data_IF_672654207791
#
_entry.id   IF_672654207791
#
_cell.length_a   1.000
_cell.length_b   1.000
_cell.length_c   1.000
_cell.angle_alpha   90.00
_cell.angle_beta   90.00
_cell.angle_gamma   90.00
#
_symmetry.space_group_name_H-M   'P 1'
#
loop_
_entity.id
_entity.type
_entity.pdbx_description
1 polymer ?
#
# COMPACT_ATOMS: atom_id res chain seq x y z
N UNK A 1 -14.70 38.70 44.72
CA UNK A 1 -15.05 38.51 46.27
C UNK A 1 -16.50 38.05 46.78
N UNK A 2 -16.38 37.06 47.74
CA UNK A 2 -15.70 36.40 48.87
C UNK A 2 -16.55 35.40 49.11
N UNK A 3 -16.42 33.94 49.01
CA UNK A 3 -15.66 32.97 49.82
C UNK A 3 -16.64 32.41 51.40
N UNK A 4 -16.63 31.12 51.57
CA UNK A 4 -16.98 30.38 52.42
C UNK A 4 -18.56 29.28 52.50
N UNK A 5 -18.60 28.79 52.44
CA UNK A 5 -17.81 27.28 53.21
C UNK A 5 -17.92 26.76 54.43
N UNK A 6 -19.01 26.06 54.22
CA UNK A 6 -19.03 24.73 55.49
C UNK A 6 -19.70 23.35 54.99
N UNK A 7 -19.29 22.44 56.11
CA UNK A 7 -18.80 20.86 55.34
C UNK A 7 -19.70 20.07 56.47
N UNK A 8 -20.39 19.50 56.27
CA UNK A 8 -20.73 18.58 57.40
C UNK A 8 -21.30 16.56 56.70
N UNK A 9 -20.56 15.50 57.34
CA UNK A 9 -20.72 14.74 57.37
C UNK A 9 -21.71 13.61 57.87
N UNK A 10 -21.74 12.47 56.94
CA UNK A 10 -22.30 11.21 57.62
C UNK A 10 -23.41 11.40 58.26
N UNK A 11 -24.35 10.09 58.10
CA UNK A 11 -25.04 8.83 58.59
C UNK A 11 -25.20 7.30 57.37
N UNK A 12 -24.77 6.22 58.10
CA UNK A 12 -25.12 5.10 57.07
C UNK A 12 -26.14 4.69 57.96
N UNK A 13 -26.92 3.62 57.39
CA UNK A 13 -27.83 2.65 58.41
C UNK A 13 -27.81 1.75 56.83
N UNK A 14 -27.60 0.09 57.08
CA UNK A 14 -27.35 -1.07 56.49
C UNK A 14 -29.12 -1.30 56.03
N UNK A 15 -29.39 -2.20 55.16
CA UNK A 15 -30.28 -2.61 54.84
C UNK A 15 -29.66 -4.33 54.45
N UNK A 16 -30.19 -5.32 54.75
CA UNK A 16 -29.39 -6.87 54.29
C UNK A 16 -30.19 -7.88 53.60
N UNK A 17 -29.39 -8.60 53.05
CA UNK A 17 -30.38 -10.26 52.85
C UNK A 17 -31.21 -10.11 51.06
N UNK A 18 -30.81 -11.03 50.08
CA UNK A 18 -30.25 -11.99 50.14
C UNK A 18 -30.49 -12.53 48.76
N UNK A 19 -30.40 -13.94 48.45
CA UNK A 19 -30.25 -14.15 46.58
C UNK A 19 -31.69 -15.06 46.81
N UNK A 20 -32.44 -15.34 45.47
CA UNK A 20 -33.16 -16.37 45.35
C UNK A 20 -32.69 -17.37 44.03
N UNK A 21 -31.91 -18.43 44.32
CA UNK A 21 -32.15 -19.59 43.23
C UNK A 21 -33.53 -20.05 43.02
N UNK A 22 -33.92 -20.65 42.74
CA UNK A 22 -34.62 -21.79 42.53
C UNK A 22 -35.12 -22.24 40.29
N UNK A 23 -34.08 -23.23 40.16
CA UNK A 23 -33.99 -24.10 38.84
C UNK A 23 -35.80 -24.89 39.29
N UNK A 24 -36.45 -25.41 38.09
CA UNK A 24 -37.02 -26.77 37.59
C UNK A 24 -37.33 -26.73 36.43
N UNK A 25 -36.51 -28.78 35.70
CA UNK A 25 -37.33 -29.29 34.38
C UNK A 25 -38.22 -29.69 34.15
N UNK A 26 -39.39 -30.12 33.20
CA UNK A 26 -39.80 -31.46 32.68
C UNK A 26 -39.63 -31.81 31.18
N UNK A 27 -38.70 -32.86 31.19
CA UNK A 27 -38.56 -33.71 29.76
C UNK A 27 -40.11 -34.36 29.26
N UNK A 28 -39.81 -34.77 28.31
CA UNK A 28 -40.51 -35.77 27.25
C UNK A 28 -39.48 -36.53 25.89
N UNK A 29 -38.72 -37.64 26.20
CA UNK A 29 -38.70 -39.15 25.32
C UNK A 29 -39.30 -38.70 24.15
N UNK A 30 -39.44 -39.35 22.71
CA UNK A 30 -37.89 -40.46 22.09
C UNK A 30 -38.68 -40.78 20.87
N UNK A 31 -37.82 -41.83 20.30
CA UNK A 31 -36.39 -42.59 20.05
C UNK A 31 -35.39 -42.75 18.31
N UNK A 32 -34.50 -43.36 19.05
CA UNK A 32 -33.78 -43.75 17.43
C UNK A 32 -32.80 -43.71 17.36
N UNK A 33 -31.24 -43.96 17.43
CA UNK A 33 -30.91 -45.30 17.40
C UNK A 33 -29.09 -45.19 17.75
N UNK A 34 -28.54 -46.24 18.27
CA UNK A 34 -27.24 -46.23 19.11
C UNK A 34 -26.23 -46.27 18.15
N UNK A 35 -24.65 -46.31 18.17
CA UNK A 35 -23.90 -47.11 19.09
C UNK A 35 -22.56 -46.09 19.33
N UNK A 36 -22.34 -45.94 20.75
CA UNK A 36 -21.26 -46.51 21.61
C UNK A 36 -19.63 -46.20 20.83
N UNK A 37 -18.34 -45.61 21.15
CA UNK A 37 -18.39 -45.52 22.61
C UNK A 37 -16.38 -45.31 22.44
N UNK A 38 -15.90 -44.48 23.37
CA UNK A 38 -15.69 -44.73 24.78
C UNK A 38 -14.42 -44.18 25.22
N UNK A 39 -14.43 -42.78 26.15
CA UNK A 39 -13.29 -42.64 27.36
C UNK A 39 -12.05 -43.01 27.58
N UNK A 40 -11.07 -42.34 28.10
CA UNK A 40 -10.54 -41.68 28.84
C UNK A 40 -9.13 -40.90 29.02
N UNK A 41 -9.36 -39.81 29.49
CA UNK A 41 -7.59 -39.22 30.44
C UNK A 41 -6.95 -39.71 31.19
N UNK A 42 -5.77 -40.03 31.14
CA UNK A 42 -5.09 -39.12 32.00
C UNK A 42 -4.57 -38.80 33.01
N UNK A 43 -2.93 -38.06 33.20
CA UNK A 43 -2.22 -38.50 34.63
C UNK A 43 -0.51 -38.29 33.83
N UNK A 44 0.48 -37.17 33.97
CA UNK A 44 1.07 -36.62 35.54
C UNK A 44 2.50 -37.33 36.07
N UNK A 45 3.48 -36.09 35.69
CA UNK A 45 4.40 -36.57 36.08
C UNK A 45 5.87 -36.76 35.56
N UNK A 46 7.13 -36.41 35.80
CA UNK A 46 7.65 -35.10 36.40
C UNK A 46 8.92 -35.16 35.59
N UNK A 47 9.49 -33.85 35.66
CA UNK A 47 11.12 -33.57 35.41
C UNK A 47 12.19 -34.30 36.23
N UNK A 48 13.57 -34.79 35.81
CA UNK A 48 14.59 -33.13 36.29
C UNK A 48 15.33 -32.89 35.29
N UNK A 49 16.26 -31.67 35.85
CA UNK A 49 17.50 -30.93 35.65
C UNK A 49 18.46 -31.53 35.23
N UNK A 50 18.61 -31.01 34.16
CA UNK A 50 20.33 -30.18 33.32
C UNK A 50 21.61 -30.20 34.59
N UNK A 51 22.58 -30.60 34.19
CA UNK A 51 23.37 -29.83 32.92
C UNK A 51 24.83 -30.42 32.21
N UNK A 52 25.01 -30.24 31.24
CA UNK A 52 26.55 -29.83 30.80
C UNK A 52 26.67 -29.50 29.28
N UNK A 53 27.69 -28.96 29.09
CA UNK A 53 27.95 -27.94 27.92
C UNK A 53 28.83 -29.24 26.52
N UNK A 54 27.94 -28.65 25.12
CA UNK A 54 28.96 -28.78 24.00
C UNK A 54 28.72 -30.06 23.59
N UNK A 55 27.49 -29.98 22.71
CA UNK A 55 28.02 -30.47 20.95
C UNK A 55 28.01 -29.54 20.24
N UNK A 56 28.48 -29.35 18.91
CA UNK A 56 28.37 -28.46 17.74
C UNK A 56 27.68 -29.37 16.50
N UNK A 57 27.50 -28.19 15.70
CA UNK A 57 26.97 -28.07 14.61
C UNK A 57 26.94 -29.46 13.38
N UNK A 58 25.99 -30.05 13.14
CA UNK A 58 25.52 -30.59 12.02
C UNK A 58 24.30 -30.51 11.60
N UNK A 59 23.88 -29.43 10.77
CA UNK A 59 23.14 -29.93 9.73
C UNK A 59 23.25 -29.48 8.38
N UNK A 60 23.89 -29.65 7.61
CA UNK A 60 24.35 -29.67 6.37
C UNK A 60 24.95 -30.69 5.82
N UNK A 61 23.66 -31.69 5.56
CA UNK A 61 23.72 -32.41 3.90
C UNK A 61 22.67 -33.35 4.19
N UNK A 62 21.65 -33.34 3.13
CA UNK A 62 21.18 -34.12 2.03
C UNK A 62 20.16 -33.26 1.45
N UNK A 63 20.76 -33.14 0.21
CA UNK A 63 20.25 -32.52 -1.07
C UNK A 63 20.59 -31.83 -1.60
N UNK A 64 21.51 -32.84 -2.87
CA UNK A 64 22.43 -33.03 -4.06
C UNK A 64 22.52 -34.44 -4.36
N UNK A 65 22.29 -34.47 -5.51
CA UNK A 65 21.76 -34.67 -7.04
C UNK A 65 21.20 -35.33 -7.42
N UNK A 66 20.94 -35.18 -8.94
CA UNK A 66 20.19 -35.73 -9.78
C UNK A 66 18.61 -35.78 -9.95
N UNK A 67 18.26 -35.63 -11.24
CA UNK A 67 18.62 -35.47 -12.34
C UNK A 67 17.26 -34.73 -13.32
N UNK A 68 17.13 -33.83 -14.33
CA UNK A 68 16.51 -33.08 -14.97
C UNK A 68 15.69 -34.32 -15.84
N UNK A 69 14.34 -34.10 -16.04
CA UNK A 69 13.34 -34.67 -17.09
C UNK A 69 12.38 -33.80 -17.23
N UNK A 70 11.81 -32.58 -18.11
CA UNK A 70 10.72 -32.38 -18.90
C UNK A 70 9.60 -33.57 -19.25
N UNK A 71 8.32 -33.30 -18.73
CA UNK A 71 7.62 -33.41 -20.08
C UNK A 71 5.98 -33.39 -19.66
N UNK A 72 5.10 -32.40 -19.82
CA UNK A 72 3.34 -31.93 -20.04
C UNK A 72 2.76 -33.52 -20.03
N UNK A 73 1.70 -33.43 -20.01
CA UNK A 73 0.17 -33.00 -20.25
C UNK A 73 -1.09 -33.75 -19.58
N UNK A 74 -1.95 -32.52 -19.27
CA UNK A 74 -3.71 -33.11 -19.43
C UNK A 74 -4.15 -32.24 -19.87
N UNK A 75 -4.43 -32.79 -21.17
CA UNK A 75 -5.38 -31.87 -22.18
C UNK A 75 -6.54 -33.19 -22.57
N UNK A 76 -7.21 -32.90 -22.85
CA UNK A 76 -9.19 -33.39 -22.78
C UNK A 76 -9.13 -33.25 -24.53
N UNK A 77 -9.28 -35.10 -24.92
CA UNK A 77 -9.25 -35.69 -26.24
C UNK A 77 -10.95 -35.42 -26.49
N UNK A 78 -10.80 -34.87 -27.27
CA UNK A 78 -12.30 -35.68 -28.24
C UNK A 78 -11.97 -35.03 -30.05
N UNK A 79 -11.67 -36.13 -30.60
CA UNK A 79 -12.65 -36.29 -31.93
C UNK A 79 -11.79 -35.92 -33.28
N UNK A 80 -11.06 -37.40 -33.86
CA UNK A 80 -10.55 -37.49 -35.57
C UNK A 80 -11.29 -36.76 -36.40
N UNK A 81 -10.72 -36.76 -37.55
CA UNK A 81 -10.26 -37.62 -38.72
C UNK A 81 -9.29 -37.57 -39.75
N UNK A 82 -8.53 -37.96 -40.51
CA UNK A 82 -7.18 -37.84 -41.32
C UNK A 82 -7.68 -36.88 -42.55
N UNK A 83 -6.34 -36.53 -43.05
CA UNK A 83 -5.76 -36.53 -44.42
C UNK A 83 -5.49 -35.13 -45.21
N UNK A 84 -4.10 -34.99 -46.19
CA UNK A 84 -3.44 -35.09 -47.17
C UNK A 84 -3.44 -33.02 -47.55
N UNK A 85 -2.38 -32.63 -46.92
CA UNK A 85 -0.98 -32.43 -48.31
C UNK A 85 -1.51 -31.21 -48.91
N UNK A 86 -0.46 -30.66 -49.33
CA UNK A 86 0.17 -29.37 -50.62
C UNK A 86 -0.07 -28.08 -49.70
N UNK A 87 1.10 -27.38 -50.21
CA UNK A 87 1.47 -26.50 -50.82
C UNK A 87 0.82 -24.82 -50.45
N UNK A 88 1.33 -24.01 -49.61
CA UNK A 88 1.88 -22.89 -50.32
C UNK A 88 2.88 -21.78 -49.44
N UNK A 89 4.00 -21.80 -50.26
CA UNK A 89 4.88 -20.73 -49.88
C UNK A 89 4.25 -19.01 -49.77
N UNK A 90 4.68 -17.95 -48.54
CA UNK A 90 4.86 -16.66 -48.64
C UNK A 90 6.22 -16.28 -48.21
N UNK A 91 6.86 -16.14 -48.92
CA UNK A 91 8.19 -14.60 -48.14
C UNK A 91 7.96 -13.74 -46.81
N UNK A 92 8.65 -13.36 -46.14
CA UNK A 92 8.23 -12.29 -46.00
C UNK A 92 9.88 -12.05 -45.73
N UNK A 93 10.57 -11.06 -47.21
CA UNK A 93 11.75 -10.57 -46.96
C UNK A 93 11.51 -9.10 -46.07
N UNK A 94 12.45 -9.13 -45.08
CA UNK A 94 12.90 -7.68 -44.53
C UNK A 94 14.39 -7.28 -44.32
N UNK A 95 14.77 -6.99 -45.33
CA UNK A 95 15.67 -6.43 -45.54
C UNK A 95 16.65 -6.20 -43.79
N UNK A 96 17.55 -6.23 -43.65
CA UNK A 96 18.53 -5.77 -42.74
C UNK A 96 19.34 -4.76 -43.25
N UNK A 97 19.49 -3.76 -43.18
CA UNK A 97 20.45 -2.73 -43.50
C UNK A 97 21.20 -2.36 -42.24
N UNK A 98 21.93 -2.73 -41.50
CA UNK A 98 22.79 -2.20 -41.15
C UNK A 98 23.61 -1.38 -41.23
N UNK A 99 23.30 -0.20 -40.45
CA UNK A 99 24.76 1.21 -40.71
C UNK A 99 24.56 1.64 -39.56
N UNK A 100 26.07 1.73 -39.12
CA UNK A 100 26.75 1.37 -37.98
C UNK A 100 26.25 3.12 -37.26
N UNK A 101 25.95 3.70 -35.77
CA UNK A 101 26.83 4.49 -35.58
C UNK A 101 27.19 4.99 -33.66
N UNK A 102 28.17 3.59 -32.97
CA UNK A 102 28.98 4.64 -31.99
C UNK A 102 28.60 4.91 -30.60
N UNK A 103 28.19 4.02 -29.66
CA UNK A 103 28.45 4.55 -28.53
C UNK A 103 29.06 2.78 -27.42
N UNK A 104 30.11 3.16 -27.16
CA UNK A 104 30.74 1.97 -26.08
C UNK A 104 29.89 2.14 -24.92
N UNK A 105 29.11 0.70 -24.79
CA UNK A 105 28.54 0.03 -23.45
C UNK A 105 27.48 -1.33 -24.11
N UNK A 106 27.84 -2.53 -23.50
CA UNK A 106 27.40 -3.49 -23.98
C UNK A 106 26.02 -3.28 -23.72
N UNK A 107 25.36 -3.42 -24.90
CA UNK A 107 23.73 -3.80 -24.59
C UNK A 107 23.13 -4.64 -24.12
N UNK A 108 22.49 -4.76 -22.83
CA UNK A 108 22.21 -6.31 -22.42
C UNK A 108 21.53 -6.80 -23.92
N UNK A 109 21.40 -7.73 -24.61
CA UNK A 109 20.71 -8.07 -25.60
C UNK A 109 19.72 -8.86 -24.63
N UNK A 110 18.22 -8.62 -25.01
CA UNK A 110 17.51 -9.12 -24.32
C UNK A 110 17.51 -10.23 -24.81
N UNK A 111 16.69 -11.68 -23.72
CA UNK A 111 16.75 -12.76 -23.75
C UNK A 111 15.55 -13.76 -25.08
N UNK A 112 14.99 -12.50 -25.18
CA UNK A 112 13.95 -12.60 -26.04
C UNK A 112 14.08 -11.74 -27.74
N UNK A 113 15.29 -11.49 -27.62
CA UNK A 113 15.42 -10.76 -28.94
C UNK A 113 15.14 -9.79 -29.35
N UNK A 114 14.05 -9.07 -28.26
CA UNK A 114 13.58 -7.75 -28.53
C UNK A 114 14.46 -6.74 -28.06
N UNK A 115 14.52 -6.07 -28.99
CA UNK A 115 14.95 -4.79 -28.83
C UNK A 115 14.32 -4.10 -28.06
N UNK A 116 14.99 -2.95 -26.75
CA UNK A 116 14.29 -1.88 -26.18
C UNK A 116 13.08 -1.02 -26.74
N UNK A 117 12.14 -0.76 -26.71
CA UNK A 117 11.02 0.01 -27.35
C UNK A 117 11.97 1.31 -27.27
N UNK A 118 11.86 1.91 -28.22
CA UNK A 118 12.27 3.65 -28.33
C UNK A 118 10.66 4.08 -27.55
N UNK A 119 10.27 4.86 -26.78
CA UNK A 119 8.94 5.58 -26.49
C UNK A 119 9.59 7.01 -26.96
N UNK A 120 8.59 7.39 -27.60
CA UNK A 120 8.20 8.93 -28.38
C UNK A 120 7.77 9.61 -27.30
N UNK A 121 7.82 10.90 -26.84
CA UNK A 121 7.20 12.01 -27.00
C UNK A 121 5.61 12.68 -27.69
N UNK A 122 4.95 12.76 -27.75
CA UNK A 122 3.70 13.87 -28.90
C UNK A 122 4.09 14.70 -29.57
N UNK A 123 5.67 15.43 -29.09
CA UNK A 123 6.39 16.17 -30.37
C UNK A 123 7.56 15.74 -30.32
N UNK A 124 7.33 14.43 -30.88
CA UNK A 124 8.64 13.22 -32.13
C UNK A 124 9.67 13.58 -30.91
N UNK A 125 10.11 13.95 -29.80
CA UNK A 125 11.25 13.83 -28.79
C UNK A 125 11.38 12.47 -28.51
N UNK A 126 12.43 12.14 -28.14
CA UNK A 126 12.91 10.70 -27.67
C UNK A 126 12.59 10.82 -25.83
N UNK A 127 11.63 9.57 -25.79
CA UNK A 127 10.90 9.91 -24.02
C UNK A 127 12.28 9.63 -23.57
N UNK A 128 12.77 9.83 -22.33
CA UNK A 128 14.14 9.83 -21.94
C UNK A 128 13.86 8.86 -20.50
N UNK A 129 12.36 8.79 -19.84
CA UNK A 129 12.78 8.04 -18.57
C UNK A 129 12.09 6.29 -18.98
N UNK A 130 13.14 5.47 -18.16
CA UNK A 130 12.97 4.18 -17.76
C UNK A 130 11.79 3.71 -17.25
N UNK A 131 11.64 4.27 -15.96
CA UNK A 131 10.97 4.03 -14.99
C UNK A 131 9.00 4.42 -14.87
N UNK A 132 8.65 4.88 -16.42
CA UNK A 132 7.36 5.33 -16.43
C UNK A 132 7.42 5.27 -18.05
N UNK A 133 5.86 5.50 -18.74
CA UNK A 133 5.90 5.41 -20.04
C UNK A 133 4.68 6.59 -20.36
N UNK A 134 4.86 6.87 -21.65
CA UNK A 134 4.08 8.17 -21.67
C UNK A 134 2.66 8.05 -21.52
N UNK A 135 2.09 6.91 -21.88
CA UNK A 135 0.77 6.28 -21.67
C UNK A 135 0.30 6.44 -20.42
N UNK A 136 1.53 6.60 -19.14
CA UNK A 136 1.17 6.32 -17.91
C UNK A 136 1.38 7.75 -17.04
N UNK A 137 1.55 8.94 -18.11
CA UNK A 137 1.06 10.04 -17.82
C UNK A 137 -0.30 10.98 -17.28
N UNK A 138 -0.37 11.78 -16.95
CA UNK A 138 -1.43 12.88 -16.79
C UNK A 138 -1.37 13.85 -16.84
N UNK A 139 -2.69 14.21 -16.83
CA UNK A 139 -3.12 16.08 -15.87
C UNK A 139 -3.80 15.70 -14.94
N UNK A 140 -3.38 16.03 -14.10
CA UNK A 140 -4.17 16.16 -12.47
C UNK A 140 -5.45 16.57 -12.30
N UNK A 141 -6.27 16.08 -12.02
CA UNK A 141 -7.74 16.85 -11.82
C UNK A 141 -7.28 18.33 -10.06
N UNK A 142 -7.32 19.22 -11.07
CA UNK A 142 -7.48 20.66 -9.90
C UNK A 142 -8.55 20.98 -9.61
N UNK A 143 -9.52 20.50 -9.65
CA UNK A 143 -11.10 20.90 -9.97
C UNK A 143 -11.68 20.01 -8.44
N UNK A 144 -10.91 18.78 -7.96
CA UNK A 144 -10.81 18.47 -6.51
C UNK A 144 -11.22 19.12 -5.32
N UNK A 145 -12.00 18.80 -4.17
CA UNK A 145 -12.53 19.67 -2.59
C UNK A 145 -11.14 19.55 -2.29
N UNK A 146 -9.92 20.51 -1.64
CA UNK A 146 -9.21 19.98 -0.87
C UNK A 146 -9.69 20.46 0.24
N UNK A 147 -11.21 20.91 0.87
CA UNK A 147 -11.81 21.31 2.17
C UNK A 147 -12.27 20.31 2.25
N UNK A 148 -12.38 19.19 2.04
CA UNK A 148 -13.64 17.37 2.20
C UNK A 148 -12.39 17.56 3.61
N UNK A 149 -13.17 16.55 4.35
CA UNK A 149 -12.76 16.11 6.01
C UNK A 149 -14.11 14.94 6.09
N UNK A 150 -12.87 13.84 6.30
CA UNK A 150 -13.85 12.52 6.72
C UNK A 150 -14.17 12.73 8.60
N UNK A 151 -15.50 12.83 8.92
CA UNK A 151 -15.81 13.16 10.35
C UNK A 151 -15.95 11.49 10.97
N UNK A 152 -14.88 11.77 12.26
CA UNK A 152 -14.39 10.43 12.54
C UNK A 152 -15.48 10.16 13.38
N UNK A 153 -16.68 9.43 13.42
CA UNK A 153 -18.02 9.14 13.87
C UNK A 153 -17.82 7.77 14.54
N UNK A 154 -17.18 6.60 13.92
CA UNK A 154 -16.84 4.93 14.53
C UNK A 154 -15.62 5.18 15.51
N UNK A 155 -15.82 4.35 16.50
CA UNK A 155 -14.44 3.76 17.60
C UNK A 155 -13.21 3.95 16.21
N UNK A 156 -13.37 3.02 15.28
CA UNK A 156 -12.11 2.72 14.54
C UNK A 156 -11.69 4.21 13.84
N UNK A 157 -12.58 4.83 13.22
CA UNK A 157 -12.03 6.08 12.68
C UNK A 157 -11.52 7.50 13.51
N UNK A 158 -11.95 7.40 14.78
CA UNK A 158 -11.34 8.05 16.00
C UNK A 158 -10.37 7.37 16.50
N UNK A 159 -9.89 6.50 16.57
CA UNK A 159 -8.95 5.57 16.66
C UNK A 159 -7.40 6.14 15.26
N UNK A 160 -8.33 5.62 14.46
CA UNK A 160 -7.31 6.26 13.07
C UNK A 160 -6.39 7.69 13.00
N UNK A 161 -7.63 9.05 13.44
CA UNK A 161 -7.84 10.18 13.34
C UNK A 161 -6.78 10.31 14.30
N UNK A 162 -7.14 9.91 15.80
CA UNK A 162 -5.49 10.26 16.27
C UNK A 162 -4.56 9.62 16.75
N UNK A 163 -4.40 8.63 15.85
CA UNK A 163 -3.12 7.86 15.67
C UNK A 163 -1.89 8.81 14.37
N UNK A 164 -2.75 9.31 13.36
CA UNK A 164 -2.12 10.44 12.82
C UNK A 164 -1.71 11.55 12.80
N UNK A 165 -2.96 12.34 14.03
CA UNK A 165 -2.62 13.04 14.73
C UNK A 165 -1.46 13.30 15.52
N UNK A 166 -1.19 12.09 16.50
CA UNK A 166 -0.83 11.77 17.49
C UNK A 166 1.37 11.94 16.30
N UNK A 167 1.25 11.46 15.20
CA UNK A 167 1.93 10.49 14.52
C UNK A 167 3.02 12.03 13.85
N UNK A 168 1.94 13.21 14.00
CA UNK A 168 1.95 14.69 12.84
C UNK A 168 3.38 15.21 13.79
N UNK A 169 2.84 15.70 15.37
CA UNK A 169 3.72 16.09 16.32
C UNK A 169 5.09 15.81 16.25
N UNK A 170 5.78 14.78 16.45
CA UNK A 170 7.09 14.17 15.88
C UNK A 170 7.55 14.67 14.94
N UNK A 171 6.80 14.82 13.83
CA UNK A 171 7.33 15.04 12.34
C UNK A 171 7.33 16.43 12.29
N UNK A 172 6.20 17.34 13.09
CA UNK A 172 6.40 18.80 13.21
C UNK A 172 7.54 19.41 13.71
N UNK A 173 7.49 18.46 14.83
CA UNK A 173 9.03 18.97 15.90
C UNK A 173 9.78 18.62 14.92
N UNK A 174 10.43 17.82 14.38
CA UNK A 174 11.16 17.29 14.06
C UNK A 174 12.09 18.05 12.55
N UNK A 175 11.25 18.52 11.89
CA UNK A 175 11.46 18.62 10.62
C UNK A 175 11.17 20.64 10.82
N UNK A 176 10.37 20.71 11.72
CA UNK A 176 10.54 22.68 11.31
C UNK A 176 9.82 23.06 10.19
N UNK A 177 10.95 24.07 9.41
CA UNK A 177 10.65 24.96 8.33
C UNK A 177 11.30 24.20 7.30
N UNK A 178 12.05 22.88 7.36
CA UNK A 178 12.41 22.06 6.20
C UNK A 178 11.63 21.88 5.49
N UNK A 179 10.60 22.05 4.72
CA UNK A 179 9.55 21.70 4.04
C UNK A 179 9.98 20.79 2.43
N UNK A 180 10.91 21.28 2.04
CA UNK A 180 11.23 20.52 1.37
C UNK A 180 11.69 18.80 1.56
N UNK A 181 12.91 18.87 2.71
CA UNK A 181 13.27 17.41 3.25
C UNK A 181 12.32 17.40 4.28
N UNK A 182 11.15 17.81 4.65
CA UNK A 182 9.64 17.10 5.34
C UNK A 182 8.97 16.08 4.04
N UNK A 183 8.80 17.07 2.57
CA UNK A 183 7.81 16.48 2.25
C UNK A 183 8.49 15.38 1.30
N UNK A 184 9.76 15.07 1.25
CA UNK A 184 10.62 14.23 0.34
C UNK A 184 10.91 13.17 1.67
N UNK A 185 10.61 13.55 3.03
CA UNK A 185 10.75 12.14 3.96
C UNK A 185 9.57 11.35 4.27
N UNK A 186 8.23 12.49 3.93
CA UNK A 186 7.15 11.65 4.45
C UNK A 186 6.83 10.61 3.04
N UNK A 187 6.86 11.23 2.04
CA UNK A 187 6.90 10.35 0.64
C UNK A 187 7.36 9.48 0.70
N UNK A 188 8.49 8.99 1.33
CA UNK A 188 9.12 7.65 1.63
C UNK A 188 8.01 6.80 2.11
N UNK A 189 7.45 7.46 3.17
CA UNK A 189 6.21 6.28 3.94
C UNK A 189 4.98 6.42 2.98
N UNK A 190 4.03 7.61 2.49
CA UNK A 190 3.22 7.61 1.93
C UNK A 190 3.17 6.46 0.69
N UNK A 191 4.14 6.70 0.26
CA UNK A 191 4.31 5.32 -1.08
C UNK A 191 4.20 3.36 -0.65
N UNK A 192 4.34 3.00 1.04
CA UNK A 192 4.14 2.29 1.68
C UNK A 192 2.67 1.44 1.75
N UNK A 193 1.56 2.09 2.00
CA UNK A 193 0.03 1.61 2.45
C UNK A 193 -0.58 0.99 0.94
N UNK A 194 -0.08 2.01 -0.36
CA UNK A 194 -0.76 1.04 -1.24
C UNK A 194 0.30 -0.11 -1.83
N UNK A 195 1.53 0.12 -1.62
CA UNK A 195 1.84 -1.23 -2.13
C UNK A 195 1.42 -2.50 -1.10
N UNK A 196 1.31 -2.29 0.42
CA UNK A 196 0.88 -3.23 1.23
C UNK A 196 -0.26 -3.93 0.89
N UNK A 197 -1.09 -3.01 0.80
CA UNK A 197 -2.65 -3.29 0.54
C UNK A 197 -3.34 -3.75 -0.81
N UNK A 198 -1.64 -3.29 -2.25
CA UNK A 198 -2.26 -3.92 -3.54
C UNK A 198 -1.48 -5.43 -3.15
N UNK A 199 -0.76 -5.31 -2.57
CA UNK A 199 0.17 -6.97 -2.92
C UNK A 199 -0.58 -7.94 -2.06
N UNK A 200 -1.42 -7.37 -0.68
CA UNK A 200 -1.94 -8.14 0.16
C UNK A 200 -3.44 -8.38 -0.04
N UNK A 201 -4.28 -7.71 -1.50
CA UNK A 201 -5.34 -7.88 -2.28
C UNK A 201 -4.55 -8.77 -2.92
N UNK A 202 -3.69 -9.10 -3.48
CA UNK A 202 -3.09 -9.30 -5.00
C UNK A 202 -3.05 -10.84 -4.78
N UNK A 203 -1.92 -11.12 -3.62
CA UNK A 203 -2.40 -12.35 -2.80
C UNK A 203 -3.59 -13.10 -2.67
N UNK A 204 -4.61 -12.21 -1.90
CA UNK A 204 -5.90 -12.31 -1.74
C UNK A 204 -7.00 -12.82 -3.14
N UNK A 205 -6.69 -12.59 -4.36
CA UNK A 205 -7.22 -12.57 -5.43
C UNK A 205 -6.83 -14.09 -5.88
N UNK A 206 -5.39 -14.26 -5.63
CA UNK A 206 -4.48 -15.43 -6.34
C UNK A 206 -5.46 -16.50 -5.55
N UNK A 207 -4.99 -16.87 -4.01
CA UNK A 207 -5.58 -17.97 -3.19
C UNK A 207 -7.35 -18.13 -3.28
N UNK A 208 -8.10 -17.01 -3.96
CA UNK A 208 -9.16 -17.33 -3.76
C UNK A 208 -9.82 -17.28 -5.44
N UNK A 209 -8.95 -17.12 -6.63
CA UNK A 209 -9.62 -17.28 -7.73
C UNK A 209 -10.55 -15.98 -7.91
N UNK A 210 -10.36 -14.98 -7.57
CA UNK A 210 -11.51 -13.59 -7.48
C UNK A 210 -10.83 -13.01 -8.39
N UNK A 211 -11.78 -11.77 -8.95
CA UNK A 211 -11.33 -10.41 -9.12
C UNK A 211 -11.72 -9.60 -8.16
N UNK A 212 -10.86 -8.58 -8.16
CA UNK A 212 -10.27 -7.45 -7.06
C UNK A 212 -11.32 -6.05 -7.29
N UNK A 213 -11.81 -5.87 -8.47
CA UNK A 213 -12.58 -4.88 -8.65
C UNK A 213 -12.08 -3.59 -8.98
N UNK A 214 -10.62 -3.50 -9.84
CA UNK A 214 -9.61 -2.50 -10.41
C UNK A 214 -8.29 -2.22 -8.63
N UNK A 215 -9.25 -2.65 -7.50
CA UNK A 215 -8.37 -2.46 -6.58
C UNK A 215 -6.70 -2.15 -6.20
N UNK A 216 -6.42 -3.46 -6.56
CA UNK A 216 -4.76 -3.98 -6.96
C UNK A 216 -4.16 -3.12 -7.84
N UNK A 217 -4.46 -2.51 -9.22
CA UNK A 217 -4.40 -1.37 -9.67
C UNK A 217 -4.14 -0.22 -9.06
N UNK A 218 -5.32 0.23 -8.40
CA UNK A 218 -5.71 2.05 -8.16
C UNK A 218 -4.43 1.79 -6.58
N UNK A 219 -4.18 1.00 -6.05
CA UNK A 219 -3.72 1.02 -4.88
C UNK A 219 -2.04 1.05 -5.13
N UNK A 220 -1.74 0.25 -6.49
CA UNK A 220 -0.12 0.34 -6.96
C UNK A 220 0.23 0.87 -7.29
N UNK A 221 -0.74 1.68 -8.09
CA UNK A 221 -0.93 3.17 -8.80
C UNK A 221 -0.36 4.63 -7.50
N UNK A 222 -1.40 4.49 -7.11
CA UNK A 222 -1.36 5.58 -5.82
C UNK A 222 0.29 5.34 -5.05
N UNK A 223 0.73 3.96 -4.88
CA UNK A 223 2.27 3.77 -4.12
C UNK A 223 3.26 4.32 -5.29
N UNK A 224 3.08 4.26 -6.68
CA UNK A 224 3.56 4.70 -7.81
C UNK A 224 3.71 6.39 -7.94
N UNK A 225 2.83 6.84 -7.42
CA UNK A 225 2.58 8.03 -7.63
C UNK A 225 3.34 9.01 -6.37
N UNK A 226 2.79 8.27 -5.36
CA UNK A 226 3.45 8.66 -4.48
C UNK A 226 5.44 8.59 -4.32
N UNK A 227 6.03 7.58 -5.24
CA UNK A 227 6.88 7.31 -5.82
C UNK A 227 7.59 8.76 -6.59
N UNK A 228 7.01 8.95 -7.45
CA UNK A 228 6.98 9.94 -8.12
C UNK A 228 7.03 11.27 -7.56
N UNK A 229 5.99 11.49 -6.17
CA UNK A 229 6.64 12.90 -5.81
C UNK A 229 7.84 12.90 -4.86
N UNK A 230 8.01 11.64 -4.15
CA UNK A 230 9.78 11.38 -4.15
C UNK A 230 10.53 12.06 -4.86
N UNK A 231 10.41 11.47 -6.44
CA UNK A 231 11.57 11.34 -6.96
C UNK A 231 11.86 12.93 -7.67
N UNK A 232 10.68 14.00 -8.04
CA UNK A 232 10.30 15.12 -8.42
C UNK A 232 11.41 16.00 -7.08
N UNK A 233 10.73 15.41 -5.70
CA UNK A 233 11.62 16.10 -4.48
C UNK A 233 13.14 16.08 -4.40
N UNK A 234 13.28 14.85 -4.67
CA UNK A 234 14.90 14.25 -4.86
C UNK A 234 15.78 15.16 -5.72
N UNK A 235 14.93 16.04 -7.35
CA UNK A 235 15.86 16.75 -8.04
C UNK A 235 15.78 18.04 -7.17
N UNK A 236 15.30 18.37 -6.37
CA UNK A 236 15.37 19.66 -5.49
C UNK A 236 16.14 19.82 -4.52
N UNK A 237 16.47 18.43 -3.64
CA UNK A 237 16.41 18.59 -2.29
C UNK A 237 17.62 16.90 -1.93
N UNK A 238 18.65 17.21 -2.05
CA UNK A 238 19.41 15.98 -2.03
C UNK A 238 19.74 15.81 -0.03
N UNK A 239 18.91 14.12 -0.20
CA UNK A 239 18.96 13.62 1.57
C UNK A 239 20.45 13.38 1.88
N UNK A 240 20.99 13.77 3.44
CA UNK A 240 21.99 13.44 3.33
C UNK A 240 22.08 12.06 3.94
N UNK A 241 23.18 11.42 4.48
CA UNK A 241 23.06 10.00 4.93
C UNK A 241 22.72 9.91 6.21
N UNK A 242 22.38 10.74 7.23
CA UNK A 242 21.46 10.46 8.61
C UNK A 242 20.11 10.01 8.04
N UNK A 243 19.69 11.26 7.38
CA UNK A 243 18.35 11.18 6.92
C UNK A 243 17.84 10.19 6.02
N UNK A 244 18.76 8.99 5.19
CA UNK A 244 18.71 8.00 4.25
C UNK A 244 18.19 7.07 5.79
N UNK A 245 19.25 6.82 6.59
CA UNK A 245 19.59 6.09 7.84
C UNK A 245 17.83 6.14 8.61
N UNK A 246 17.73 7.29 8.67
CA UNK A 246 15.97 7.15 9.51
C UNK A 246 14.83 6.72 8.48
N UNK A 247 14.88 7.07 7.54
CA UNK A 247 14.20 6.51 6.06
C UNK A 247 14.08 4.99 6.33
N UNK A 248 15.24 4.48 6.68
CA UNK A 248 15.31 3.21 6.54
C UNK A 248 14.72 2.49 7.66
N UNK A 249 14.84 3.11 9.07
CA UNK A 249 14.34 2.42 9.83
C UNK A 249 12.79 3.11 10.54
N UNK A 250 12.63 4.18 9.66
CA UNK A 250 11.13 4.64 10.09
C UNK A 250 10.16 3.96 8.68
N UNK A 251 10.61 3.42 7.12
CA UNK A 251 10.01 2.08 6.69
C UNK A 251 10.52 1.20 7.52
N UNK A 252 11.31 0.35 8.19
CA UNK A 252 11.15 -1.09 8.56
C UNK A 252 9.75 -1.14 9.66
N UNK A 253 10.12 -0.11 10.42
CA UNK A 253 8.61 -0.12 11.72
C UNK A 253 7.64 0.40 10.97
N UNK A 254 7.49 1.51 9.81
CA UNK A 254 5.88 1.57 9.48
C UNK A 254 5.44 0.57 8.49
N UNK A 255 6.15 -0.03 7.48
CA UNK A 255 6.10 -0.94 6.94
C UNK A 255 5.19 -2.60 7.64
N UNK A 256 6.04 -2.63 8.84
CA UNK A 256 5.54 -3.72 9.57
C UNK A 256 4.16 -3.25 10.44
N UNK A 257 4.05 -2.67 10.79
CA UNK A 257 2.99 -1.89 11.45
C UNK A 257 2.01 -1.89 10.42
N UNK A 258 1.92 -1.62 9.55
CA UNK A 258 0.53 -1.30 8.35
C UNK A 258 0.28 -2.76 7.94
N UNK A 259 1.31 -3.67 7.65
CA UNK A 259 1.07 -4.70 7.11
C UNK A 259 0.27 -5.35 8.24
N UNK A 260 0.50 -5.32 9.20
CA UNK A 260 -0.40 -6.38 10.34
C UNK A 260 -1.73 -5.61 10.76
N UNK A 261 -1.42 -3.99 10.65
CA UNK A 261 -2.89 -3.46 10.49
C UNK A 261 -4.00 -3.69 9.31
N UNK A 262 -3.23 -3.80 7.85
CA UNK A 262 -3.93 -4.33 7.10
C UNK A 262 -4.62 -6.03 7.13
N UNK A 263 -3.70 -6.45 7.44
CA UNK A 263 -4.58 -8.26 8.23
C UNK A 263 -5.55 -8.23 8.64
N UNK A 264 -5.74 -7.59 9.80
CA UNK A 264 -6.40 -7.14 10.89
C UNK A 264 -7.65 -6.41 10.67
N UNK A 265 -7.32 -5.58 9.84
CA UNK A 265 -8.82 -4.81 9.66
C UNK A 265 -8.66 -3.65 8.59
N UNK A 266 -8.61 -3.94 7.35
CA UNK A 266 -8.67 -2.98 5.97
C UNK A 266 -9.13 -2.01 6.38
N UNK A 267 -10.12 -1.72 6.86
CA UNK A 267 -10.80 -0.51 6.54
C UNK A 267 -10.62 0.43 8.11
N UNK A 268 -9.72 0.16 8.24
CA UNK A 268 -8.78 0.70 9.67
C UNK A 268 -7.69 1.00 8.69
N UNK A 269 -7.23 0.11 7.94
CA UNK A 269 -5.96 0.39 7.18
C UNK A 269 -5.91 1.93 6.27
N UNK A 270 -7.10 1.69 5.87
CA UNK A 270 -7.99 2.68 4.37
C UNK A 270 -7.61 3.82 5.22
N UNK A 271 -8.54 3.95 6.43
CA UNK A 271 -9.12 5.07 7.37
C UNK A 271 -7.73 5.97 7.89
N UNK A 272 -6.64 5.11 7.89
CA UNK A 272 -5.80 5.87 8.61
C UNK A 272 -4.38 6.63 7.71
N UNK A 273 -4.58 5.60 6.17
CA UNK A 273 -4.18 6.56 5.05
C UNK A 273 -4.87 7.41 4.70
N UNK A 274 -6.39 7.59 4.47
CA UNK A 274 -6.91 8.98 4.02
C UNK A 274 -6.91 9.94 4.88
N UNK A 275 -6.95 10.08 6.34
CA UNK A 275 -6.74 11.19 7.25
C UNK A 275 -4.68 11.29 7.27
N UNK A 276 -4.27 10.57 6.74
CA UNK A 276 -2.69 10.73 6.50
C UNK A 276 -2.36 11.91 5.49
N UNK A 277 -3.45 11.92 3.95
CA UNK A 277 -3.66 12.52 3.18
C UNK A 277 -4.32 13.62 3.00
N UNK A 278 -5.38 14.12 4.20
CA UNK A 278 -6.13 14.95 4.93
C UNK A 278 -4.97 15.92 5.45
N UNK A 279 -3.72 15.55 5.91
CA UNK A 279 -2.48 15.91 6.77
C UNK A 279 -1.65 16.52 5.25
N UNK A 280 -1.57 15.67 4.76
CA UNK A 280 -0.79 16.10 3.40
C UNK A 280 -1.14 17.04 2.66
N UNK A 281 -2.56 16.94 1.94
CA UNK A 281 -3.31 18.51 1.61
C UNK A 281 -3.12 19.72 2.06
N UNK A 282 -3.16 19.35 3.38
CA UNK A 282 -2.89 21.06 4.40
C UNK A 282 -1.28 21.28 4.30
N UNK A 283 -0.53 20.44 4.38
CA UNK A 283 0.70 20.73 4.42
C UNK A 283 2.05 21.02 3.28
N UNK A 284 0.99 20.85 2.27
CA UNK A 284 1.15 21.47 0.55
C UNK A 284 0.66 22.32 0.66
N UNK A 285 -0.50 22.86 1.03
CA UNK A 285 -0.71 24.25 1.20
C UNK A 285 -0.36 25.26 2.03
N UNK A 286 -0.03 24.78 2.99
CA UNK A 286 1.28 25.67 3.86
C UNK A 286 2.57 25.53 2.89
N UNK A 287 2.96 24.79 2.33
CA UNK A 287 3.91 24.83 1.55
C UNK A 287 3.93 26.16 0.13
N UNK A 288 2.56 26.00 -0.25
CA UNK A 288 2.55 26.74 -1.25
C UNK A 288 2.67 28.35 -1.15
N UNK A 289 1.76 28.28 0.26
CA UNK A 289 2.05 29.91 0.89
C UNK A 289 3.22 30.71 1.32
N UNK A 290 4.38 29.48 1.98
CA UNK A 290 5.60 30.00 1.90
C UNK A 290 6.50 30.33 0.89
N UNK A 291 5.94 29.50 -0.76
CA UNK A 291 6.35 29.77 -1.86
C UNK A 291 6.03 31.19 -2.50
N UNK A 292 4.63 31.80 -2.25
CA UNK A 292 3.95 32.43 -2.40
C UNK A 292 4.13 33.74 -1.58
N UNK A 293 5.03 33.42 -0.29
CA UNK A 293 5.21 34.45 0.74
C UNK A 293 6.55 35.04 -0.26
N UNK A 294 7.41 34.20 -1.03
CA UNK A 294 9.22 34.43 -1.27
C UNK A 294 10.20 33.60 -0.40
N UNK A 295 9.05 33.29 0.85
CA UNK A 295 10.18 32.28 1.82
C UNK A 295 11.36 31.35 1.49
N UNK A 296 10.65 30.37 0.04
CA UNK A 296 11.01 29.48 -0.49
C UNK A 296 11.20 29.90 -2.10
N UNK A 297 12.34 29.47 -2.61
CA UNK A 297 12.75 29.83 -3.87
C UNK A 297 11.88 29.15 -4.94
N UNK A 298 10.89 29.75 -5.87
CA UNK A 298 10.31 29.30 -6.74
C UNK A 298 11.15 29.04 -8.11
N UNK A 299 11.86 27.85 -7.73
CA UNK A 299 12.52 26.80 -9.13
C UNK A 299 11.96 26.54 -10.07
N UNK A 300 12.34 26.35 -11.38
CA UNK A 300 11.76 25.82 -12.34
C UNK A 300 11.75 24.16 -12.24
N UNK A 301 10.82 23.84 -12.76
CA UNK A 301 10.04 22.49 -12.46
C UNK A 301 10.83 21.49 -13.02
N UNK A 302 11.40 20.61 -11.80
CA UNK A 302 12.13 19.55 -12.34
C UNK A 302 11.60 18.37 -13.80
N UNK A 303 12.25 17.89 -15.08
CA UNK A 303 11.89 17.55 -16.17
C UNK A 303 11.11 16.56 -15.92
N UNK A 304 11.22 15.58 -14.58
CA UNK A 304 10.43 14.39 -14.39
C UNK A 304 9.48 14.77 -13.87
N UNK A 305 8.76 15.80 -13.14
CA UNK A 305 7.78 16.25 -13.15
C UNK A 305 6.94 17.00 -14.62
N UNK A 306 7.62 17.75 -15.08
CA UNK A 306 6.99 18.43 -16.21
C UNK A 306 6.24 17.19 -17.28
N UNK A 307 7.13 16.13 -17.51
CA UNK A 307 6.78 14.63 -18.13
C UNK A 307 5.72 13.78 -17.71
N UNK A 308 5.84 13.79 -15.97
CA UNK A 308 4.44 12.76 -15.42
C UNK A 308 3.36 13.63 -15.43
N UNK A 309 3.53 14.67 -14.91
CA UNK A 309 2.11 15.49 -14.86
C UNK A 309 1.62 16.25 -15.88
N UNK A 310 2.44 16.40 -17.25
CA UNK A 310 2.07 16.92 -18.11
C UNK A 310 2.32 18.24 -18.19
N UNK A 311 2.78 18.95 -17.20
CA UNK A 311 2.97 20.34 -16.67
C UNK A 311 3.65 21.06 -18.52
N UNK A 312 3.68 22.79 -18.41
CA UNK A 312 4.04 23.51 -19.25
C UNK A 312 5.21 23.19 -19.02
N UNK A 313 6.11 23.15 -19.94
CA UNK A 313 7.87 23.35 -20.22
C UNK A 313 8.10 24.37 -19.25
N UNK A 314 7.65 25.73 -18.60
CA UNK A 314 8.02 26.88 -18.01
C UNK A 314 7.83 26.42 -16.40
N UNK A 315 6.82 25.68 -16.57
CA UNK A 315 6.37 25.31 -15.27
C UNK A 315 7.20 25.41 -13.99
N UNK A 316 6.47 25.62 -12.87
CA UNK A 316 7.81 26.16 -11.56
C UNK A 316 7.58 24.80 -10.86
N UNK A 317 8.22 24.97 -9.40
CA UNK A 317 8.13 24.09 -8.17
C UNK A 317 6.68 24.46 -7.53
N UNK A 318 6.26 25.66 -7.49
CA UNK A 318 4.99 25.56 -7.25
C UNK A 318 3.54 25.17 -8.23
N UNK A 319 3.68 25.04 -9.40
CA UNK A 319 3.16 24.25 -10.43
C UNK A 319 2.92 22.80 -9.92
N UNK A 320 4.44 22.29 -9.52
CA UNK A 320 4.62 20.94 -9.15
C UNK A 320 3.98 20.86 -7.70
N UNK A 321 3.69 21.71 -6.85
CA UNK A 321 3.25 21.46 -5.45
C UNK A 321 1.34 21.68 -5.89
N UNK A 322 0.99 22.67 -6.39
CA UNK A 322 -0.04 22.32 -6.90
C UNK A 322 -1.16 21.15 -7.42
N UNK A 323 -0.49 20.19 -8.41
CA UNK A 323 -0.48 18.65 -9.13
C UNK A 323 -0.11 17.86 -8.29
N UNK A 324 0.67 17.88 -7.00
CA UNK A 324 1.53 17.09 -6.00
C UNK A 324 0.21 17.03 -4.76
N UNK A 325 -0.53 18.27 -4.65
CA UNK A 325 -1.50 18.43 -3.56
C UNK A 325 -2.95 18.19 -4.15
N UNK A 326 -3.19 17.97 -5.23
CA UNK A 326 -4.45 17.31 -6.14
C UNK A 326 -4.51 15.70 -5.89
N UNK A 327 -3.25 14.96 -6.03
CA UNK A 327 -3.01 13.67 -6.62
C UNK A 327 -3.32 13.24 -4.51
N UNK A 328 -2.72 14.06 -3.50
CA UNK A 328 -2.92 13.92 -1.69
C UNK A 328 -4.76 13.73 -1.79
N UNK A 329 -5.43 15.04 -2.68
CA UNK A 329 -6.61 14.88 -2.28
C UNK A 329 -7.11 14.06 -2.99
N UNK A 330 -6.70 13.20 -4.13
CA UNK A 330 -7.38 12.16 -4.73
C UNK A 330 -7.35 10.65 -4.00
N UNK A 331 -5.66 10.89 -3.29
CA UNK A 331 -5.63 9.48 -2.04
C UNK A 331 -6.27 9.49 -1.16
N UNK A 332 -6.62 10.56 -0.47
CA UNK A 332 -7.32 10.78 0.57
C UNK A 332 -9.09 10.19 -0.18
N UNK A 333 -9.78 11.21 -1.06
CA UNK A 333 -11.16 10.52 -1.02
C UNK A 333 -10.71 8.79 -1.53
N UNK A 334 -10.21 8.04 -2.50
CA UNK A 334 -10.00 6.79 -2.64
C UNK A 334 -10.03 6.27 -1.32
N UNK A 335 -8.75 6.33 -0.62
CA UNK A 335 -8.66 5.55 0.99
C UNK A 335 -9.97 6.03 1.77
N UNK A 336 -10.43 7.10 2.12
CA UNK A 336 -12.23 6.80 2.46
C UNK A 336 -12.89 6.06 1.83
N UNK A 337 -12.75 6.20 0.75
CA UNK A 337 -14.32 5.34 -0.02
C UNK A 337 -14.05 3.49 0.62
N UNK A 338 -12.61 3.52 0.10
CA UNK A 338 -12.17 1.78 0.39
C UNK A 338 -12.53 1.85 1.96
N UNK A 339 -12.36 2.36 2.75
CA UNK A 339 -12.47 2.53 4.47
C UNK A 339 -14.43 2.13 4.42
N UNK A 340 -14.97 3.59 3.63
CA UNK A 340 -16.40 3.28 3.62
C UNK A 340 -17.15 1.96 3.25
N UNK A 341 -16.66 1.34 2.12
CA UNK A 341 -17.03 0.29 1.58
C UNK A 341 -16.66 -0.80 2.15
N UNK A 342 -15.96 -1.16 3.22
CA UNK A 342 -15.45 -2.16 4.13
C UNK A 342 -16.70 -1.89 5.70
N UNK A 343 -17.17 0.02 5.92
CA UNK A 343 -17.55 -0.28 6.80
C UNK A 343 -19.41 -0.93 6.52
N UNK A 344 -19.62 -0.55 5.54
CA UNK A 344 -21.03 -1.06 4.87
C UNK A 344 -21.02 -2.57 4.47
N UNK A 345 -20.17 -3.21 5.15
CA UNK A 345 -20.59 -4.45 4.87
C UNK A 345 -19.95 -5.39 3.70
N UNK A 346 -19.35 -4.60 2.32
CA UNK A 346 -19.29 -4.61 1.15
C UNK A 346 -17.69 -5.25 1.13
N UNK A 347 -17.90 -5.85 -0.31
CA UNK A 347 -16.20 -5.84 -0.44
C UNK A 347 -15.93 -5.01 -1.73
N UNK A 348 -14.45 -5.05 -2.16
CA UNK A 348 -13.73 -3.57 -2.77
C UNK A 348 -14.03 -4.20 -4.06
N UNK A 349 -14.01 -6.21 -4.55
CA UNK A 349 -14.61 -6.53 -5.48
C UNK A 349 -15.61 -5.93 -5.87
N UNK A 350 -16.86 -6.35 -5.45
CA UNK A 350 -18.17 -5.18 -5.45
C UNK A 350 -18.47 -3.62 -5.92
N UNK A 351 -17.81 -3.10 -5.48
CA UNK A 351 -17.77 -1.65 -5.71
C UNK A 351 -16.20 -1.51 -5.97
N UNK A 352 -16.27 -1.52 -7.65
CA UNK A 352 -14.93 -0.68 -8.21
C UNK A 352 -14.29 0.16 -7.44
N UNK A 353 -12.73 0.05 -7.81
CA UNK A 353 -11.91 0.89 -7.69
C UNK A 353 -12.33 2.32 -8.92
N UNK A 354 -12.06 3.86 -8.23
CA UNK A 354 -12.27 4.75 -9.47
C UNK A 354 -10.73 4.68 -9.78
N UNK A 355 -10.66 3.65 -11.26
CA UNK A 355 -9.49 3.64 -12.12
C UNK A 355 -9.62 5.15 -13.16
N UNK A 356 -8.15 5.27 -13.42
CA UNK A 356 -8.03 6.42 -14.31
C UNK A 356 -8.65 7.87 -14.30
N UNK A 357 -9.17 7.90 -12.73
CA UNK A 357 -8.95 9.19 -12.41
C UNK A 357 -8.42 10.38 -11.91
N UNK A 358 -7.59 10.39 -12.86
CA UNK A 358 -6.54 11.71 -13.05
C UNK A 358 -6.85 12.76 -13.66
#
# INVERSE_FOLDING_TARGET
MMTRGATRMTRVVMGHMGPRYFSTTVLRNNPGTGVVGGVAAGLLHGFPANPSEKVAVTWVRHFSAMGSRSASTAALNDKQQEKESSDKKVENTATATAAVNGGVGKSVVSYWGVPPSKATKPDGTEWKWNCFRPWETYEADMSIDLTKHHAPVTFLDKFAYWTVKILRFPTDVFFQRRYGCRAMMLETVAAVPGMVGGMLLHCKSLRRFEQSGGWIKALLEEAENERMHLMTFMEVAKPNVYERALVFAVQGVFFNAYFAAYLISPKLAHRIVGYLEEEAVLSYTEFLKELDNGNIENVPAPAIAIDYWRLPKDATLRDVVLVVRADEAHHRDVNHYASDIHYQGQQLKDSPAPLGYH
#
